data_IF_293266434715
#
_entry.id   IF_293266434715
#
_cell.length_a   1.000
_cell.length_b   1.000
_cell.length_c   1.000
_cell.angle_alpha   90.00
_cell.angle_beta   90.00
_cell.angle_gamma   90.00
#
_symmetry.space_group_name_H-M   'P 1'
#
loop_
_entity.id
_entity.type
_entity.pdbx_description
1 polymer ?
#
# COMPACT_ATOMS: atom_id res chain seq x y z
N UNK A 1 12.17 -23.46 -13.76
CA UNK A 1 11.50 -24.72 -13.11
C UNK A 1 10.36 -24.30 -12.44
N UNK A 2 9.47 -25.10 -12.47
CA UNK A 2 7.79 -24.77 -12.04
C UNK A 2 7.88 -24.22 -10.39
N UNK A 3 7.39 -23.40 -10.26
CA UNK A 3 7.64 -22.94 -9.05
C UNK A 3 6.42 -23.61 -7.86
N UNK A 4 5.93 -24.93 -8.71
CA UNK A 4 4.88 -25.43 -7.44
C UNK A 4 5.29 -26.75 -6.79
N UNK A 5 6.50 -26.45 -6.93
CA UNK A 5 7.08 -27.50 -5.75
C UNK A 5 8.52 -26.53 -4.36
N UNK A 6 8.60 -25.72 -4.38
CA UNK A 6 9.26 -25.23 -3.30
C UNK A 6 8.79 -24.78 -2.07
N UNK A 7 9.07 -25.54 -1.11
CA UNK A 7 8.83 -25.65 0.14
C UNK A 7 9.24 -24.60 1.28
N UNK A 8 10.50 -23.93 0.44
CA UNK A 8 11.18 -23.36 1.41
C UNK A 8 11.93 -22.37 0.37
N UNK A 9 12.54 -21.15 1.38
CA UNK A 9 13.60 -20.32 1.07
C UNK A 9 14.92 -20.91 0.84
N UNK A 10 16.24 -20.05 -0.24
CA UNK A 10 17.31 -20.67 -0.17
C UNK A 10 17.64 -21.16 1.32
N UNK A 11 18.48 -22.53 1.01
CA UNK A 11 19.04 -22.90 2.52
C UNK A 11 18.45 -22.04 4.08
N UNK A 12 17.13 -22.26 3.75
CA UNK A 12 16.17 -22.03 5.35
C UNK A 12 15.86 -23.57 4.92
N UNK A 13 15.33 -24.22 6.32
CA UNK A 13 14.69 -25.34 6.99
C UNK A 13 13.50 -24.71 7.55
N UNK A 14 12.37 -23.52 7.03
CA UNK A 14 11.52 -23.21 7.76
C UNK A 14 10.59 -23.31 6.45
N UNK A 15 9.33 -24.15 6.80
CA UNK A 15 8.81 -24.26 5.20
C UNK A 15 7.58 -23.14 5.14
N UNK A 16 7.56 -23.04 4.09
CA UNK A 16 6.26 -21.78 3.66
C UNK A 16 5.27 -22.41 3.35
N UNK A 17 4.07 -22.33 4.17
CA UNK A 17 2.83 -22.62 4.32
C UNK A 17 1.52 -21.56 4.14
N UNK A 18 0.27 -22.20 3.72
CA UNK A 18 -0.82 -21.33 3.52
C UNK A 18 -1.15 -20.99 5.17
N UNK A 19 -1.33 -20.01 5.15
CA UNK A 19 -2.06 -19.01 6.02
C UNK A 19 -3.25 -19.83 7.14
N UNK A 20 -3.95 -20.82 6.00
CA UNK A 20 -5.00 -21.52 6.31
C UNK A 20 -5.20 -22.67 5.24
N UNK A 21 -5.70 -23.81 6.69
CA UNK A 21 -5.75 -25.40 6.33
C UNK A 21 -7.16 -25.13 5.15
N UNK A 22 -7.67 -26.34 4.15
CA UNK A 22 -8.39 -26.77 3.65
C UNK A 22 -9.53 -26.53 3.99
N UNK A 23 -9.90 -26.06 5.35
CA UNK A 23 -11.25 -25.94 6.15
C UNK A 23 -11.45 -24.67 6.25
N UNK A 24 -10.55 -23.54 6.16
CA UNK A 24 -10.15 -22.32 6.61
C UNK A 24 -9.53 -21.77 7.92
N UNK A 25 -8.79 -23.11 8.64
CA UNK A 25 -8.58 -22.59 9.76
C UNK A 25 -7.53 -21.94 10.15
N UNK A 26 -6.94 -21.11 10.75
CA UNK A 26 -5.64 -20.47 10.54
C UNK A 26 -4.49 -21.52 10.76
N UNK A 27 -3.52 -21.20 10.13
CA UNK A 27 -2.27 -22.09 10.44
C UNK A 27 -1.20 -21.02 11.58
N UNK A 28 -1.53 -19.59 11.35
CA UNK A 28 -0.74 -18.76 11.98
C UNK A 28 -0.65 -18.61 13.55
N UNK A 29 -1.71 -19.15 14.07
CA UNK A 29 -2.53 -19.33 15.59
C UNK A 29 -3.31 -20.62 15.97
N UNK A 30 -2.96 -20.99 16.93
CA UNK A 30 -3.01 -21.63 18.05
C UNK A 30 -3.56 -21.48 19.73
N UNK A 31 -5.06 -21.81 19.97
CA UNK A 31 -5.25 -21.52 21.23
C UNK A 31 -4.66 -20.00 21.61
N UNK A 32 -5.13 -19.34 20.50
CA UNK A 32 -4.82 -17.52 20.51
C UNK A 32 -3.71 -17.11 20.73
N UNK A 33 -2.45 -18.03 20.28
CA UNK A 33 -1.10 -17.73 20.36
C UNK A 33 -0.42 -17.91 19.10
N UNK A 34 0.03 -16.47 18.93
CA UNK A 34 0.52 -16.74 16.99
C UNK A 34 1.87 -18.10 17.43
N UNK A 35 1.71 -18.45 16.28
CA UNK A 35 3.08 -19.53 16.24
C UNK A 35 3.77 -18.76 14.88
N UNK A 36 4.88 -18.99 15.17
CA UNK A 36 6.53 -18.81 14.50
C UNK A 36 6.19 -19.39 13.05
N UNK A 37 6.18 -18.57 12.12
CA UNK A 37 6.63 -19.25 10.93
C UNK A 37 6.39 -18.23 9.70
N UNK A 38 6.73 -18.81 8.36
CA UNK A 38 6.69 -18.26 6.76
C UNK A 38 5.03 -18.44 6.51
N UNK A 39 4.40 -17.65 6.19
CA UNK A 39 2.53 -17.66 5.49
C UNK A 39 2.52 -17.12 4.55
N UNK A 40 1.91 -17.45 3.56
CA UNK A 40 1.08 -16.56 2.57
C UNK A 40 -0.43 -16.65 2.18
N UNK A 41 -1.04 -15.99 1.61
CA UNK A 41 -2.63 -15.84 1.41
C UNK A 41 -2.93 -15.52 2.79
N UNK A 42 -2.37 -14.84 3.65
CA UNK A 42 -2.94 -13.98 4.65
C UNK A 42 -3.30 -12.38 4.34
N UNK A 43 -4.69 -12.73 4.70
CA UNK A 43 -5.46 -11.37 4.50
C UNK A 43 -4.78 -10.18 5.35
N UNK A 44 -4.51 -8.89 4.30
CA UNK A 44 -3.87 -7.63 4.56
C UNK A 44 -4.76 -7.26 6.34
N UNK A 45 -5.84 -7.16 6.19
CA UNK A 45 -6.64 -6.43 7.65
C UNK A 45 -6.25 -7.34 8.61
N UNK A 46 -6.20 -8.57 9.02
CA UNK A 46 -5.88 -9.86 9.34
C UNK A 46 -4.23 -10.04 9.99
N UNK A 47 -3.23 -9.36 9.06
CA UNK A 47 -2.03 -9.20 9.39
C UNK A 47 -2.00 -7.70 10.16
N UNK A 48 -2.80 -6.65 9.84
CA UNK A 48 -2.32 -5.35 10.67
C UNK A 48 -2.74 -5.70 11.90
N UNK A 49 -3.95 -6.86 12.33
CA UNK A 49 -4.67 -6.96 13.45
C UNK A 49 -3.40 -7.73 14.41
N UNK A 50 -2.36 -8.73 13.80
CA UNK A 50 -1.60 -9.57 14.51
C UNK A 50 -1.45 -8.90 15.92
N UNK A 51 -0.93 -9.56 17.33
CA UNK A 51 -1.05 -8.61 18.40
C UNK A 51 1.25 -8.74 18.24
N UNK A 52 1.86 -8.52 17.25
CA UNK A 52 3.13 -8.79 16.80
C UNK A 52 3.60 -7.36 16.43
N UNK A 53 4.83 -6.82 16.79
CA UNK A 53 5.74 -5.96 16.18
C UNK A 53 5.97 -5.81 15.01
N UNK A 54 5.59 -4.66 14.31
CA UNK A 54 5.63 -4.50 12.42
C UNK A 54 6.95 -3.52 12.45
N UNK A 55 7.12 -3.50 11.06
CA UNK A 55 8.10 -2.21 10.53
C UNK A 55 7.93 -1.29 10.81
N UNK A 56 6.42 -1.00 10.98
CA UNK A 56 6.11 0.86 11.11
C UNK A 56 5.93 1.00 11.68
N UNK A 57 5.40 0.31 13.26
CA UNK A 57 5.72 0.61 14.66
C UNK A 57 7.25 0.54 15.18
N UNK A 58 8.06 0.00 14.60
CA UNK A 58 9.63 0.12 14.82
C UNK A 58 9.83 1.37 14.33
N UNK A 59 9.34 1.88 13.01
CA UNK A 59 9.89 2.99 12.41
C UNK A 59 9.61 4.27 12.83
N UNK A 60 8.34 4.17 13.24
CA UNK A 60 7.77 5.32 14.21
C UNK A 60 8.35 5.37 15.47
N UNK A 61 8.53 4.19 16.11
CA UNK A 61 9.05 4.39 17.05
C UNK A 61 10.86 5.36 16.67
N UNK A 62 11.52 4.75 15.90
CA UNK A 62 13.14 4.78 15.89
C UNK A 62 12.98 6.34 15.39
N UNK A 63 12.06 6.99 14.38
CA UNK A 63 12.11 8.36 13.55
C UNK A 63 11.19 9.33 14.28
N UNK A 64 10.62 8.96 15.13
CA UNK A 64 9.47 10.25 16.02
C UNK A 64 9.60 10.09 17.79
N UNK A 65 10.26 8.68 17.73
CA UNK A 65 9.74 8.28 19.60
C UNK A 65 8.65 7.86 19.69
N UNK A 66 9.16 7.56 21.06
CA UNK A 66 8.21 6.76 22.19
C UNK A 66 7.00 7.11 22.85
N UNK A 67 6.63 8.58 22.41
CA UNK A 67 5.77 9.54 22.73
C UNK A 67 4.77 9.14 21.43
N UNK A 68 5.24 9.47 20.20
CA UNK A 68 4.66 8.86 18.82
C UNK A 68 4.38 7.63 18.37
N UNK A 69 4.98 6.82 19.35
CA UNK A 69 4.76 4.77 19.19
C UNK A 69 3.61 4.54 20.08
N UNK A 70 3.20 5.49 21.31
CA UNK A 70 2.36 5.19 22.16
C UNK A 70 1.23 5.96 21.56
N UNK A 71 0.98 7.08 20.94
CA UNK A 71 -0.25 8.43 20.74
C UNK A 71 -0.82 7.06 19.67
N UNK A 72 -0.11 6.23 18.85
CA UNK A 72 -0.33 5.55 17.63
C UNK A 72 -1.17 4.25 17.70
N UNK A 73 -0.24 3.90 18.50
CA UNK A 73 -0.09 2.55 18.81
C UNK A 73 -1.34 1.41 20.16
N UNK A 74 -1.10 2.91 21.30
CA UNK A 74 -1.38 2.03 22.73
C UNK A 74 -2.31 2.90 23.70
N UNK A 75 -2.86 4.30 22.79
CA UNK A 75 -3.39 5.39 23.57
C UNK A 75 -4.63 4.86 23.02
N UNK A 76 -5.59 3.97 22.39
CA UNK A 76 -7.00 4.33 21.95
C UNK A 76 -7.38 5.75 21.55
N UNK A 77 -6.47 6.91 20.99
CA UNK A 77 -7.49 8.00 20.17
C UNK A 77 -7.20 7.58 19.21
N UNK A 78 -8.57 7.90 18.82
CA UNK A 78 -8.40 7.86 17.06
C UNK A 78 -8.29 9.35 16.58
N UNK A 79 -7.71 9.61 15.74
CA UNK A 79 -7.43 11.21 14.72
C UNK A 79 -7.69 10.73 13.72
N UNK A 80 -8.46 10.96 13.33
CA UNK A 80 -9.06 10.41 11.77
C UNK A 80 -8.70 12.11 11.17
N UNK A 81 -7.74 11.77 10.15
CA UNK A 81 -7.77 13.43 9.10
C UNK A 81 -8.67 13.33 7.96
N UNK A 82 -9.26 14.06 7.67
CA UNK A 82 -10.25 13.97 6.47
C UNK A 82 -9.14 14.52 5.19
N UNK A 83 -9.06 12.87 4.78
CA UNK A 83 -8.54 12.88 2.68
C UNK A 83 -9.31 13.86 2.05
N UNK A 84 -8.65 14.58 1.02
CA UNK A 84 -8.79 14.86 0.31
C UNK A 84 -9.07 14.13 -1.24
N UNK A 85 -9.90 14.74 -1.92
CA UNK A 85 -10.09 13.61 -3.42
C UNK A 85 -9.08 13.26 -3.41
N UNK A 86 -8.07 14.01 -4.19
CA UNK A 86 -6.64 13.96 -4.82
C UNK A 86 -6.10 13.11 -3.91
N UNK A 87 -5.90 13.35 -2.76
CA UNK A 87 -4.89 12.42 -1.90
C UNK A 87 -5.48 11.22 -1.68
N UNK A 88 -6.80 11.15 -1.77
CA UNK A 88 -7.40 9.25 -1.89
C UNK A 88 -6.97 8.81 -2.62
N UNK A 89 -7.83 9.47 -4.21
CA UNK A 89 -6.78 8.95 -5.75
C UNK A 89 -5.19 8.49 -5.84
N UNK A 90 -4.40 9.26 -4.58
CA UNK A 90 -2.86 9.08 -4.88
C UNK A 90 -2.79 8.04 -4.49
N UNK A 91 -3.52 7.67 -2.86
CA UNK A 91 -3.42 6.51 -2.13
C UNK A 91 -4.17 4.94 -3.03
N UNK A 92 -5.00 5.24 -3.41
CA UNK A 92 -5.62 4.55 -4.11
C UNK A 92 -4.80 3.94 -5.47
N UNK A 93 -3.84 4.54 -6.22
CA UNK A 93 -3.19 4.71 -7.18
C UNK A 93 -2.23 3.98 -7.08
N UNK A 94 -1.29 4.36 -5.63
CA UNK A 94 0.00 3.27 -5.30
C UNK A 94 -0.53 1.98 -5.13
N UNK A 95 -2.11 1.81 -4.36
CA UNK A 95 -2.48 0.58 -3.88
C UNK A 95 -2.64 -0.38 -5.08
N UNK A 96 -3.17 0.16 -6.39
CA UNK A 96 -3.71 -0.58 -7.75
C UNK A 96 -2.64 -0.69 -8.31
N UNK A 97 -1.42 0.27 -8.61
CA UNK A 97 -0.13 -0.32 -9.00
C UNK A 97 0.62 -1.78 -8.39
N UNK A 98 0.80 -1.50 -6.93
CA UNK A 98 1.57 -2.41 -6.21
C UNK A 98 0.43 -3.80 -6.36
N UNK A 99 -0.82 -3.67 -6.96
CA UNK A 99 -1.76 -4.95 -7.07
C UNK A 99 -1.62 -6.08 -8.20
N UNK A 100 -1.20 -4.59 -9.36
CA UNK A 100 -0.96 -4.80 -10.64
C UNK A 100 0.63 -5.39 -10.63
N UNK A 101 1.36 -5.17 -10.13
CA UNK A 101 2.78 -5.39 -9.71
C UNK A 101 2.62 -7.21 -9.29
N UNK A 102 2.36 -7.32 -8.00
CA UNK A 102 2.79 -8.30 -7.07
C UNK A 102 1.26 -9.83 -7.53
N UNK A 103 0.34 -9.16 -8.02
CA UNK A 103 -0.77 -9.72 -7.70
C UNK A 103 -1.89 -9.60 -9.27
N UNK A 104 -0.92 -9.38 -10.18
CA UNK A 104 -2.27 -8.80 -11.72
C UNK A 104 -2.83 -10.13 -12.17
N UNK A 105 -2.49 -11.21 -11.75
CA UNK A 105 -3.17 -12.13 -12.10
C UNK A 105 -5.26 -12.60 -11.98
N UNK A 106 -5.76 -12.21 -12.22
CA UNK A 106 -7.48 -11.78 -12.21
C UNK A 106 -8.15 -10.89 -11.67
N UNK A 107 -6.89 -9.56 -12.00
CA UNK A 107 -7.08 -8.54 -11.77
C UNK A 107 -8.32 -7.59 -12.45
N UNK A 108 -8.53 -7.89 -13.75
CA UNK A 108 -9.51 -7.69 -14.87
C UNK A 108 -11.07 -8.65 -14.06
N UNK A 109 -10.76 -9.63 -13.51
CA UNK A 109 -11.86 -10.05 -13.03
C UNK A 109 -12.36 -9.79 -11.40
N UNK A 110 -11.44 -8.90 -11.07
CA UNK A 110 -11.80 -8.00 -9.42
C UNK A 110 -12.56 -7.16 -10.06
N UNK A 111 -12.04 -5.83 -11.01
CA UNK A 111 -11.70 -4.89 -11.28
C UNK A 111 -12.35 -4.59 -12.74
N UNK A 112 -12.83 -3.25 -12.84
CA UNK A 112 -13.27 -2.49 -14.04
C UNK A 112 -12.65 -0.83 -13.86
N UNK A 113 -12.57 -0.25 -15.22
CA UNK A 113 -12.34 1.49 -15.23
C UNK A 113 -14.10 2.04 -15.40
N UNK A 114 -14.29 2.85 -14.46
CA UNK A 114 -14.93 4.01 -14.42
C UNK A 114 -14.72 4.55 -15.22
N UNK A 115 -15.44 5.32 -16.47
CA UNK A 115 -15.81 7.03 -16.98
C UNK A 115 -15.11 7.97 -16.58
N UNK A 116 -14.47 8.39 -17.22
CA UNK A 116 -13.99 10.27 -17.33
C UNK A 116 -14.80 10.93 -17.94
N UNK A 117 -14.78 11.78 -17.70
CA UNK A 117 -15.68 12.97 -18.22
C UNK A 117 -15.12 13.59 -19.55
N UNK A 118 -13.60 13.50 -19.87
CA UNK A 118 -12.66 13.28 -20.85
C UNK A 118 -13.09 12.38 -22.03
N UNK A 119 -13.40 11.29 -21.32
CA UNK A 119 -13.93 9.89 -22.46
C UNK A 119 -15.43 10.22 -23.12
N UNK A 120 -15.96 11.60 -22.79
CA UNK A 120 -17.51 11.81 -23.36
C UNK A 120 -17.67 13.41 -23.12
N UNK A 121 -16.89 13.73 -24.16
CA UNK A 121 -17.03 15.35 -23.98
C UNK A 121 -18.38 15.68 -24.70
N UNK A 122 -18.48 15.33 -25.52
CA UNK A 122 -20.17 15.76 -25.67
C UNK A 122 -21.39 15.46 -24.40
N UNK A 123 -21.10 14.87 -23.59
CA UNK A 123 -21.71 14.62 -22.21
C UNK A 123 -22.58 15.50 -21.65
N UNK A 124 -23.40 15.57 -20.90
CA UNK A 124 -23.77 16.67 -20.18
C UNK A 124 -23.89 16.36 -18.95
N UNK A 125 -22.80 17.07 -17.94
CA UNK A 125 -21.99 16.52 -16.60
C UNK A 125 -22.89 17.50 -15.61
N UNK A 126 -22.84 19.13 -15.67
CA UNK A 126 -23.42 19.96 -15.22
C UNK A 126 -24.47 20.04 -15.16
N UNK A 127 -25.08 20.84 -13.88
CA UNK A 127 -26.64 21.24 -13.65
C UNK A 127 -27.06 22.07 -14.74
N UNK A 128 -25.98 22.91 -15.05
CA UNK A 128 -26.00 24.25 -16.09
C UNK A 128 -26.12 23.24 -17.44
N UNK A 129 -25.32 22.80 -17.87
CA UNK A 129 -25.39 22.15 -19.10
C UNK A 129 -27.09 21.21 -19.44
N UNK A 130 -27.19 20.37 -18.45
CA UNK A 130 -28.82 20.12 -18.50
C UNK A 130 -29.84 21.44 -18.60
N UNK A 131 -30.03 22.02 -17.85
CA UNK A 131 -30.88 23.11 -17.93
C UNK A 131 -30.80 23.72 -19.12
N UNK A 132 -29.59 23.71 -19.69
CA UNK A 132 -29.45 24.89 -21.33
C UNK A 132 -29.72 23.49 -22.41
N UNK A 133 -30.10 22.35 -22.03
CA UNK A 133 -30.48 21.21 -22.84
C UNK A 133 -31.62 20.95 -22.65
N UNK A 134 -32.52 21.17 -21.13
CA UNK A 134 -33.93 21.11 -21.58
C UNK A 134 -34.16 22.93 -22.20
N UNK A 135 -34.02 23.37 -21.90
CA UNK A 135 -34.26 24.70 -22.82
C UNK A 135 -33.91 24.22 -24.50
N UNK A 136 -33.31 23.61 -25.29
CA UNK A 136 -32.64 23.76 -26.23
C UNK A 136 -33.84 22.75 -26.61
N UNK A 137 -34.50 21.19 -26.27
CA UNK A 137 -34.93 20.65 -26.40
C UNK A 137 -36.62 21.00 -26.12
N UNK A 138 -36.82 22.21 -25.78
CA UNK A 138 -38.13 21.95 -25.27
C UNK A 138 -39.47 21.92 -24.09
N UNK A 139 -38.21 21.17 -23.02
CA UNK A 139 -38.57 20.59 -22.14
C UNK A 139 -38.88 21.28 -20.73
N UNK A 140 -39.91 21.61 -20.27
CA UNK A 140 -40.37 22.51 -18.92
C UNK A 140 -39.67 21.42 -17.73
N UNK A 141 -38.73 22.26 -17.05
CA UNK A 141 -38.93 22.32 -15.73
C UNK A 141 -38.87 23.16 -14.74
N UNK A 142 -38.84 22.91 -13.60
CA UNK A 142 -39.25 23.75 -11.98
C UNK A 142 -37.58 24.57 -12.25
N UNK A 143 -37.60 26.04 -11.77
CA UNK A 143 -36.85 27.26 -12.22
C UNK A 143 -35.55 26.76 -10.70
N UNK A 144 -35.93 25.74 -10.15
CA UNK A 144 -34.79 25.23 -9.44
C UNK A 144 -34.85 23.35 -8.86
N UNK A 145 -34.92 22.67 -10.51
CA UNK A 145 -34.85 21.35 -10.58
C UNK A 145 -33.31 20.77 -10.39
N UNK A 146 -32.97 20.40 -9.99
CA UNK A 146 -31.77 19.24 -9.45
C UNK A 146 -31.84 18.66 -10.71
N UNK A 147 -30.24 18.38 -10.67
CA UNK A 147 -29.55 17.32 -11.92
C UNK A 147 -30.26 16.13 -12.03
N UNK A 148 -30.99 15.44 -11.18
CA UNK A 148 -31.07 14.32 -11.16
C UNK A 148 -32.51 14.81 -12.32
N UNK A 149 -33.05 15.68 -11.25
CA UNK A 149 -34.63 16.09 -12.10
C UNK A 149 -34.54 16.36 -13.38
N UNK A 150 -33.41 17.11 -13.93
CA UNK A 150 -33.12 17.86 -15.11
C UNK A 150 -32.89 16.38 -15.76
N UNK A 151 -31.97 15.51 -15.49
CA UNK A 151 -31.38 14.59 -16.48
C UNK A 151 -32.99 13.52 -16.65
N UNK A 152 -33.66 13.37 -15.70
CA UNK A 152 -35.01 12.34 -15.81
C UNK A 152 -36.33 13.36 -17.05
N UNK A 153 -36.25 14.49 -16.96
CA UNK A 153 -37.01 15.10 -17.89
C UNK A 153 -36.30 14.71 -19.12
N UNK A 154 -35.35 15.24 -19.58
CA UNK A 154 -34.36 15.01 -20.40
C UNK A 154 -34.97 13.36 -21.57
N UNK A 155 -34.55 12.54 -20.53
CA UNK A 155 -34.73 11.27 -20.81
C UNK A 155 -36.50 11.00 -21.13
N UNK A 156 -37.51 11.22 -20.41
CA UNK A 156 -38.95 11.27 -20.62
C UNK A 156 -39.09 11.84 -21.97
N UNK A 157 -38.69 13.21 -22.22
CA UNK A 157 -38.98 13.83 -23.14
C UNK A 157 -38.34 13.07 -24.53
N UNK A 158 -37.65 12.03 -24.27
CA UNK A 158 -36.33 11.57 -25.60
C UNK A 158 -35.76 12.36 -26.20
N UNK A 159 -35.26 13.38 -25.51
CA UNK A 159 -33.96 14.28 -25.70
C UNK A 159 -32.84 13.38 -26.41
N UNK A 160 -32.11 13.71 -27.62
CA UNK A 160 -31.26 12.96 -27.96
C UNK A 160 -29.97 13.34 -27.57
N UNK A 161 -29.68 13.41 -26.25
CA UNK A 161 -28.53 13.81 -25.35
C UNK A 161 -28.22 13.16 -24.80
N UNK A 162 -26.63 12.49 -24.42
CA UNK A 162 -25.89 12.08 -23.41
C UNK A 162 -25.64 12.61 -22.16
N UNK A 163 -25.99 12.09 -20.90
CA UNK A 163 -26.07 12.08 -19.28
C UNK A 163 -24.88 11.08 -18.84
N UNK A 164 -23.77 11.61 -18.34
CA UNK A 164 -22.45 11.45 -17.77
C UNK A 164 -22.82 10.53 -16.56
N UNK A 165 -23.67 10.95 -15.77
CA UNK A 165 -24.15 10.07 -14.31
C UNK A 165 -25.10 8.98 -15.06
N UNK A 166 -25.60 9.04 -16.47
CA UNK A 166 -26.66 7.42 -17.01
C UNK A 166 -25.42 6.70 -17.39
N UNK A 167 -23.99 7.40 -17.83
CA UNK A 167 -23.67 6.46 -18.78
C UNK A 167 -22.32 5.54 -17.69
N UNK A 168 -22.29 6.56 -16.47
CA UNK A 168 -21.60 5.94 -15.45
C UNK A 168 -22.72 4.24 -15.10
N UNK A 169 -23.74 4.68 -14.25
CA UNK A 169 -24.87 3.79 -14.33
C UNK A 169 -25.20 2.82 -14.98
N UNK A 170 -24.89 2.75 -16.40
CA UNK A 170 -25.23 1.99 -17.20
C UNK A 170 -23.34 0.71 -17.34
N UNK A 171 -22.50 0.89 -17.07
CA UNK A 171 -21.50 0.90 -16.80
C UNK A 171 -21.78 0.26 -15.88
N UNK A 172 -22.03 0.39 -14.48
CA UNK A 172 -22.16 0.14 -13.11
C UNK A 172 -23.12 -1.07 -13.26
N UNK A 173 -24.33 -0.92 -14.06
CA UNK A 173 -25.52 -1.90 -14.63
C UNK A 173 -25.01 -2.91 -15.31
N UNK A 174 -23.95 -2.95 -16.25
CA UNK A 174 -23.46 -3.98 -16.73
C UNK A 174 -23.29 -5.64 -16.29
N UNK A 175 -23.97 -6.42 -16.63
CA UNK A 175 -24.08 -7.55 -16.31
C UNK A 175 -22.57 -8.23 -16.16
N UNK A 176 -21.31 -7.91 -17.08
CA UNK A 176 -20.16 -8.11 -16.87
C UNK A 176 -19.65 -7.65 -15.40
N UNK A 177 -19.63 -7.05 -15.06
CA UNK A 177 -19.11 -6.12 -13.80
C UNK A 177 -19.74 -6.27 -12.66
N UNK A 178 -20.93 -7.17 -12.32
CA UNK A 178 -22.08 -7.42 -11.45
C UNK A 178 -20.89 -7.98 -10.50
N UNK A 179 -19.86 -8.06 -10.20
CA UNK A 179 -19.02 -8.98 -8.74
C UNK A 179 -17.67 -8.33 -9.12
N UNK A 180 -17.70 -6.98 -9.69
CA UNK A 180 -16.36 -6.50 -9.88
C UNK A 180 -16.72 -5.20 -9.16
N UNK A 181 -15.40 -4.41 -8.68
CA UNK A 181 -15.18 -3.09 -8.27
C UNK A 181 -15.24 -2.32 -9.16
N UNK A 182 -16.08 -0.96 -9.52
CA UNK A 182 -15.54 -0.39 -10.23
C UNK A 182 -14.40 0.85 -9.74
N UNK A 183 -13.18 1.01 -10.45
CA UNK A 183 -12.13 1.54 -9.87
C UNK A 183 -11.95 3.46 -10.72
N UNK A 184 -12.32 4.59 -10.01
CA UNK A 184 -11.68 5.91 -10.57
C UNK A 184 -10.95 5.83 -12.05
N UNK A 185 -11.75 6.10 -12.66
CA UNK A 185 -10.62 6.13 -14.39
C UNK A 185 -9.69 6.76 -14.32
N UNK A 186 -9.29 7.36 -13.11
CA UNK A 186 -7.85 8.21 -13.40
C UNK A 186 -6.88 7.45 -12.42
N UNK A 187 -7.63 6.99 -11.67
CA UNK A 187 -6.62 5.78 -10.61
C UNK A 187 -6.11 4.74 -11.60
N UNK A 188 -7.13 4.27 -12.27
CA UNK A 188 -6.87 3.11 -13.34
C UNK A 188 -6.01 3.68 -14.36
N UNK A 189 -6.15 4.73 -14.99
CA UNK A 189 -5.50 5.20 -16.16
C UNK A 189 -3.91 5.62 -15.45
N UNK A 190 -3.50 5.81 -14.59
CA UNK A 190 -2.55 6.21 -13.66
C UNK A 190 -1.54 4.71 -13.34
N UNK A 191 -2.58 4.13 -12.61
CA UNK A 191 -1.76 2.74 -12.40
C UNK A 191 -1.05 1.90 -13.65
N UNK A 192 -2.09 1.58 -14.56
CA UNK A 192 -1.39 0.77 -15.93
C UNK A 192 -0.46 1.77 -16.46
N UNK A 193 -0.83 3.04 -16.92
CA UNK A 193 1.07 3.49 -16.88
C UNK A 193 1.90 3.20 -16.42
N UNK A 194 2.00 3.37 -14.94
CA UNK A 194 3.25 2.86 -14.45
C UNK A 194 3.71 1.41 -14.19
N UNK A 195 2.62 0.74 -14.30
CA UNK A 195 2.61 -0.69 -14.72
C UNK A 195 3.50 -1.05 -15.95
N UNK A 196 3.06 -0.63 -17.18
CA UNK A 196 3.64 -0.24 -18.41
C UNK A 196 5.04 0.05 -18.05
N UNK A 197 5.60 0.84 -17.79
CA UNK A 197 6.36 1.34 -17.54
C UNK A 197 7.55 0.40 -16.44
N UNK A 198 6.94 -0.26 -15.64
CA UNK A 198 7.72 -1.43 -15.03
C UNK A 198 7.69 -2.23 -15.94
N UNK A 199 6.76 -3.08 -16.30
CA UNK A 199 6.76 -3.94 -17.56
C UNK A 199 8.24 -4.12 -19.01
N UNK A 200 8.04 -2.43 -19.03
CA UNK A 200 8.91 -2.50 -20.23
C UNK A 200 10.19 -1.67 -19.48
N UNK A 201 10.48 -2.13 -18.46
CA UNK A 201 11.87 -1.99 -17.69
C UNK A 201 12.84 -3.05 -17.49
N UNK A 202 13.97 -2.66 -18.50
CA UNK A 202 14.77 -4.16 -18.84
C UNK A 202 14.90 -5.39 -17.80
N UNK A 203 15.42 -4.99 -16.52
CA UNK A 203 15.54 -5.93 -15.60
C UNK A 203 14.34 -5.96 -14.53
N UNK A 204 13.18 -4.98 -14.15
CA UNK A 204 12.23 -4.99 -13.22
C UNK A 204 11.46 -6.03 -12.93
N UNK A 205 11.11 -6.95 -13.70
CA UNK A 205 9.95 -7.98 -14.14
C UNK A 205 10.66 -9.18 -13.67
N UNK A 206 12.12 -9.25 -14.01
CA UNK A 206 12.76 -10.37 -13.60
C UNK A 206 13.26 -10.28 -12.19
N UNK A 207 12.73 -9.18 -11.13
CA UNK A 207 12.83 -9.18 -9.99
C UNK A 207 11.81 -9.58 -9.16
N UNK A 208 10.25 -9.38 -9.76
CA UNK A 208 9.10 -10.09 -9.44
C UNK A 208 8.86 -11.05 -10.19
N UNK A 209 10.20 -12.02 -10.22
CA UNK A 209 9.93 -13.66 -10.57
C UNK A 209 10.41 -14.74 -9.78
N UNK A 210 10.44 -15.23 -10.19
CA UNK A 210 10.91 -17.12 -9.27
C UNK A 210 10.80 -16.63 -7.44
N UNK A 211 9.37 -16.69 -7.24
CA UNK A 211 9.27 -16.20 -5.86
C UNK A 211 8.08 -16.05 -5.33
N UNK A 212 7.41 -15.27 -4.87
CA UNK A 212 5.92 -15.51 -3.85
C UNK A 212 5.50 -14.10 -3.37
N UNK A 213 4.63 -13.42 -3.90
CA UNK A 213 4.06 -12.48 -3.10
C UNK A 213 3.60 -12.04 -1.85
N UNK A 214 3.47 -10.98 -1.42
CA UNK A 214 2.99 -11.06 0.20
C UNK A 214 3.04 -12.01 1.28
N UNK A 215 4.80 -12.21 1.44
CA UNK A 215 5.09 -13.31 2.22
C UNK A 215 5.24 -12.51 3.83
N UNK A 216 4.13 -13.36 4.62
CA UNK A 216 4.27 -12.98 6.28
C UNK A 216 5.11 -13.83 6.67
N UNK A 217 6.40 -13.30 7.42
CA UNK A 217 7.10 -13.49 8.41
C UNK A 217 6.45 -13.08 10.05
N UNK A 218 6.01 -14.32 10.99
CA UNK A 218 6.04 -14.21 12.38
C UNK A 218 6.84 -14.70 13.05
N UNK A 219 8.02 -14.51 13.88
CA UNK A 219 8.78 -14.72 14.69
C UNK A 219 9.08 -14.15 16.36
N UNK A 220 9.53 -15.07 17.26
CA UNK A 220 9.92 -14.14 18.48
C UNK A 220 10.99 -13.81 18.05
N UNK A 221 11.66 -12.77 18.61
CA UNK A 221 13.15 -12.29 19.23
C UNK A 221 13.47 -12.70 20.59
N UNK A 222 14.35 -13.38 20.05
CA UNK A 222 15.06 -14.18 20.84
C UNK A 222 15.98 -13.61 22.22
N UNK A 223 15.93 -12.32 21.98
CA UNK A 223 16.85 -11.51 22.71
C UNK A 223 15.49 -10.48 23.85
N UNK A 224 15.02 -10.18 23.19
CA UNK A 224 13.55 -9.13 23.80
C UNK A 224 11.91 -10.23 24.54
N UNK A 225 12.27 -11.08 23.52
CA UNK A 225 10.81 -11.60 23.84
C UNK A 225 9.72 -11.71 23.09
N UNK A 226 9.56 -10.02 22.40
CA UNK A 226 8.87 -9.84 21.56
C UNK A 226 8.02 -10.51 20.53
N UNK A 227 6.95 -10.78 19.81
CA UNK A 227 6.63 -11.22 18.85
C UNK A 227 6.61 -10.34 17.64
N UNK A 228 7.69 -10.37 16.73
CA UNK A 228 7.56 -9.33 15.32
C UNK A 228 6.97 -10.34 14.43
N UNK A 229 6.42 -9.39 13.23
CA UNK A 229 5.88 -9.45 12.24
C UNK A 229 6.66 -8.61 10.83
N UNK A 230 6.84 -9.21 9.78
CA UNK A 230 7.01 -8.46 8.42
C UNK A 230 6.09 -9.20 7.09
N UNK A 231 5.74 -8.38 6.86
CA UNK A 231 5.47 -8.99 5.24
C UNK A 231 6.20 -8.63 3.97
N UNK A 232 6.71 -9.81 2.94
CA UNK A 232 7.56 -8.77 2.02
C UNK A 232 6.28 -8.89 0.95
N UNK A 233 6.51 -7.66 0.29
CA UNK A 233 5.98 -7.70 -0.66
C UNK A 233 6.08 -8.57 -2.31
N UNK A 234 7.25 -8.72 -2.24
CA UNK A 234 7.90 -10.07 -3.19
C UNK A 234 8.74 -10.92 -2.58
N UNK A 235 9.13 -11.59 -2.29
CA UNK A 235 10.52 -12.79 -2.18
C UNK A 235 10.97 -13.80 -2.77
N UNK A 236 11.93 -13.76 -3.55
CA UNK A 236 12.53 -14.65 -4.40
C UNK A 236 12.96 -15.77 -3.39
N UNK A 237 12.94 -16.31 -4.48
CA UNK A 237 13.16 -18.48 -3.59
C UNK A 237 15.00 -18.09 -3.76
N UNK A 238 15.81 -17.33 -4.56
CA UNK A 238 17.20 -16.76 -3.78
C UNK A 238 17.46 -16.04 -2.93
N UNK A 239 16.14 -15.78 -2.13
CA UNK A 239 15.96 -14.58 -1.10
C UNK A 239 16.38 -13.01 -1.03
N UNK A 240 16.55 -12.47 -2.52
CA UNK A 240 16.17 -11.51 -3.11
C UNK A 240 14.71 -10.90 -2.73
N UNK A 241 14.93 -10.06 -1.36
CA UNK A 241 13.52 -9.23 -1.50
C UNK A 241 13.86 -8.18 -1.87
N UNK A 242 12.21 -7.59 -2.51
CA UNK A 242 11.50 -6.36 -3.02
C UNK A 242 10.46 -6.09 -3.03
N UNK A 243 10.55 -4.68 -2.43
CA UNK A 243 9.91 -4.16 -1.82
C UNK A 243 9.54 -2.78 -2.55
N UNK A 244 7.87 -2.78 -3.40
CA UNK A 244 7.51 -2.10 -4.19
C UNK A 244 7.16 -0.58 -4.06
N UNK A 245 7.08 0.24 -4.15
CA UNK A 245 7.01 1.77 -3.96
C UNK A 245 6.42 2.41 -5.05
N UNK A 246 5.50 2.80 -5.22
CA UNK A 246 4.77 3.98 -5.41
C UNK A 246 5.67 5.25 -5.18
N UNK A 247 6.24 6.21 -5.91
CA UNK A 247 6.77 7.48 -5.27
C UNK A 247 6.41 8.45 -6.30
N UNK A 248 6.37 9.38 -5.37
CA UNK A 248 6.24 10.98 -6.78
C UNK A 248 7.33 11.50 -7.21
N UNK A 249 8.42 10.79 -7.20
CA UNK A 249 9.78 11.04 -7.66
C UNK A 249 10.45 9.74 -7.46
N UNK A 250 11.41 9.29 -8.92
CA UNK A 250 12.06 8.42 -8.98
C UNK A 250 13.79 8.99 -8.99
N UNK A 251 13.96 10.35 -8.20
CA UNK A 251 14.96 10.85 -8.95
C UNK A 251 15.67 10.58 -7.26
N UNK A 252 17.18 9.89 -7.81
CA UNK A 252 18.02 9.64 -6.21
C UNK A 252 17.83 10.46 -4.96
N UNK A 253 17.92 11.90 -5.50
CA UNK A 253 18.33 12.75 -4.00
C UNK A 253 16.75 12.74 -3.81
N UNK A 254 15.61 12.90 -4.50
CA UNK A 254 14.35 12.94 -4.04
C UNK A 254 14.02 11.38 -3.08
N UNK A 255 14.37 10.44 -3.57
CA UNK A 255 14.36 9.16 -2.91
C UNK A 255 15.41 8.84 -1.84
N UNK A 256 16.80 9.43 -1.91
CA UNK A 256 17.51 9.13 -0.62
C UNK A 256 16.30 10.37 0.65
N UNK A 257 16.15 11.43 0.44
CA UNK A 257 15.35 12.31 1.37
C UNK A 257 14.01 11.59 1.66
N UNK A 258 13.33 10.83 0.85
CA UNK A 258 12.04 10.22 1.28
C UNK A 258 12.75 9.00 2.06
N UNK A 259 13.61 8.06 1.93
CA UNK A 259 13.85 7.22 2.47
C UNK A 259 14.73 7.13 3.61
N UNK A 260 15.20 8.43 4.08
CA UNK A 260 15.93 9.14 5.27
C UNK A 260 14.41 9.25 6.19
N UNK A 261 13.65 10.00 5.80
CA UNK A 261 12.09 10.61 6.31
C UNK A 261 11.50 9.54 6.90
N UNK A 262 11.07 8.42 5.91
CA UNK A 262 10.34 7.47 6.01
C UNK A 262 10.73 6.43 6.25
N UNK A 263 12.35 6.27 6.78
CA UNK A 263 12.72 5.29 7.51
C UNK A 263 13.23 3.80 6.56
N UNK A 264 12.92 3.57 5.40
CA UNK A 264 13.14 2.45 4.32
C UNK A 264 14.90 1.53 4.92
N UNK A 265 15.15 2.52 5.22
CA UNK A 265 16.85 1.56 6.07
C UNK A 265 16.46 0.96 7.38
N UNK A 266 15.66 1.44 7.97
CA UNK A 266 15.38 0.79 9.11
C UNK A 266 14.02 -0.46 9.13
N UNK A 267 13.06 -0.21 7.99
CA UNK A 267 12.38 -1.31 7.36
C UNK A 267 13.30 -2.72 6.72
N UNK A 268 13.88 -2.43 5.89
CA UNK A 268 15.44 -3.18 5.83
C UNK A 268 15.81 -3.87 6.71
N UNK A 269 16.49 -3.49 7.97
CA UNK A 269 17.41 -3.62 9.09
C UNK A 269 16.05 -4.43 9.53
N UNK A 270 14.68 -4.07 10.04
CA UNK A 270 13.97 -5.14 10.28
C UNK A 270 13.69 -6.14 9.93
N UNK A 271 13.46 -6.06 8.15
CA UNK A 271 12.64 -7.46 7.32
C UNK A 271 14.10 -8.39 7.61
N UNK A 272 15.25 -8.24 7.01
CA UNK A 272 16.42 -8.47 7.32
C UNK A 272 16.23 -9.60 9.02
N UNK A 273 16.58 -8.77 10.11
CA UNK A 273 16.47 -9.13 11.16
C UNK A 273 14.92 -10.49 11.78
N UNK A 274 13.94 -10.06 11.22
CA UNK A 274 12.92 -11.14 11.43
C UNK A 274 12.81 -12.45 10.52
N UNK A 275 13.26 -12.24 9.45
CA UNK A 275 13.92 -13.29 8.05
C UNK A 275 14.75 -14.11 8.78
N UNK A 276 15.85 -13.60 9.78
CA UNK A 276 17.17 -14.62 10.05
C UNK A 276 16.73 -14.82 11.73
N UNK A 277 15.79 -14.40 12.16
CA UNK A 277 14.75 -15.13 13.04
C UNK A 277 14.48 -16.73 12.34
N UNK A 278 13.57 -16.63 11.45
CA UNK A 278 13.41 -17.85 10.41
C UNK A 278 14.29 -18.75 9.58
N UNK A 279 15.88 -18.66 9.99
CA UNK A 279 17.27 -18.83 8.91
C UNK A 279 16.45 -18.74 7.82
N UNK A 280 16.26 -17.33 7.28
CA UNK A 280 16.35 -16.69 6.02
C UNK A 280 17.14 -15.83 6.14
N UNK A 281 18.24 -15.89 5.33
CA UNK A 281 19.39 -15.00 5.47
C UNK A 281 19.08 -14.11 4.08
N UNK A 282 18.76 -13.06 3.93
CA UNK A 282 18.19 -11.80 2.46
C UNK A 282 19.77 -11.91 2.00
N UNK A 283 19.57 -12.34 0.60
CA UNK A 283 20.89 -11.46 -0.27
C UNK A 283 20.62 -9.93 -0.44
N UNK A 284 19.76 -9.56 -0.92
CA UNK A 284 19.45 -8.17 -1.21
C UNK A 284 17.92 -7.75 -0.65
N UNK A 285 17.79 -6.77 -0.61
CA UNK A 285 16.92 -6.18 -0.19
C UNK A 285 16.39 -4.49 -1.22
N UNK A 286 15.29 -4.86 -2.14
CA UNK A 286 15.71 -3.93 -3.74
C UNK A 286 14.09 -2.94 -3.36
N UNK A 287 14.23 -2.17 -3.17
CA UNK A 287 13.12 -0.90 -3.24
C UNK A 287 13.05 -1.07 -5.13
N UNK A 288 11.90 -1.28 -5.23
CA UNK A 288 11.57 -1.15 -6.45
C UNK A 288 10.33 -0.09 -6.90
N UNK A 289 10.74 0.93 -7.45
CA UNK A 289 10.26 2.21 -6.86
C UNK A 289 9.45 2.89 -8.81
N UNK A 290 8.40 3.25 -8.34
CA UNK A 290 7.35 3.65 -9.37
C UNK A 290 6.84 5.02 -9.70
N UNK A 291 7.36 5.69 -10.64
CA UNK A 291 6.60 6.70 -10.57
C UNK A 291 5.49 7.27 -11.75
N UNK A 292 4.79 7.84 -11.40
CA UNK A 292 3.25 7.83 -12.30
C UNK A 292 3.01 9.86 -12.07
N UNK A 293 3.41 10.29 -11.28
CA UNK A 293 2.70 11.48 -10.90
C UNK A 293 2.94 12.94 -12.26
N UNK A 294 4.74 13.08 -11.96
CA UNK A 294 5.20 13.75 -12.94
C UNK A 294 6.24 13.41 -13.56
N UNK A 295 6.48 12.31 -13.80
CA UNK A 295 6.81 10.72 -15.23
C UNK A 295 6.44 9.63 -14.82
N UNK A 296 6.35 8.73 -15.68
CA UNK A 296 6.80 7.39 -15.65
C UNK A 296 7.94 7.03 -15.94
N UNK A 297 8.15 6.43 -14.66
CA UNK A 297 9.73 6.08 -14.36
C UNK A 297 9.70 4.97 -13.38
N UNK A 298 10.62 3.55 -13.90
CA UNK A 298 10.48 2.50 -12.68
C UNK A 298 12.49 2.65 -12.50
N UNK A 299 12.20 2.52 -11.15
CA UNK A 299 13.78 2.91 -10.82
C UNK A 299 14.14 1.65 -9.62
N UNK A 300 14.99 0.89 -10.01
CA UNK A 300 15.95 -0.49 -8.85
C UNK A 300 16.71 0.12 -8.09
N UNK A 301 16.38 0.34 -6.70
CA UNK A 301 17.03 0.93 -5.70
C UNK A 301 18.02 0.05 -4.64
N UNK A 302 19.23 0.30 -3.85
CA UNK A 302 19.71 -0.50 -3.29
C UNK A 302 19.91 0.67 -2.12
N UNK A 303 19.53 0.38 -1.16
CA UNK A 303 20.36 0.96 0.27
C UNK A 303 21.91 0.38 0.27
N UNK A 304 22.57 1.40 0.97
CA UNK A 304 24.43 0.50 1.05
C UNK A 304 24.42 1.24 2.38
N UNK A 305 25.51 0.77 2.99
CA UNK A 305 25.98 1.26 4.52
C UNK A 305 24.78 0.91 5.52
N UNK A 306 23.90 -0.48 5.83
CA UNK A 306 22.67 -0.76 6.17
C UNK A 306 23.35 -1.22 7.81
N UNK A 307 24.44 -1.36 8.58
CA UNK A 307 25.29 -1.71 9.93
C UNK A 307 24.80 -0.63 11.14
N UNK A 308 24.40 0.74 10.84
CA UNK A 308 23.78 1.75 11.53
C UNK A 308 22.18 1.58 12.14
N UNK A 309 21.82 1.18 10.66
CA UNK A 309 20.28 0.90 10.38
C UNK A 309 19.82 -0.45 11.28
N UNK A 310 20.66 -1.33 11.31
CA UNK A 310 20.74 -2.65 12.36
C UNK A 310 21.03 -2.34 13.59
N UNK A 311 21.71 -1.39 14.09
CA UNK A 311 22.48 -1.60 14.93
C UNK A 311 21.16 -0.85 15.82
N UNK A 312 20.74 -0.07 14.94
CA UNK A 312 19.45 1.05 15.56
C UNK A 312 18.55 0.25 15.61
N UNK A 313 18.39 -0.44 15.14
CA UNK A 313 16.74 -1.33 14.86
C UNK A 313 16.46 -2.26 16.21
N UNK A 314 18.23 -2.72 16.21
CA UNK A 314 17.96 -3.68 17.33
C UNK A 314 17.69 -3.49 18.75
N UNK A 315 18.54 -2.10 18.90
CA UNK A 315 18.63 -0.74 20.58
C UNK A 315 16.88 -0.88 20.77
N UNK A 316 16.27 -0.46 19.43
CA UNK A 316 15.03 0.21 19.55
C UNK A 316 14.14 -0.91 20.15
N UNK A 317 14.33 -2.25 19.58
CA UNK A 317 13.64 -3.33 19.50
C UNK A 317 13.49 -3.41 21.04
N UNK A 318 14.87 -3.81 22.17
CA UNK A 318 14.73 -3.38 23.48
C UNK A 318 14.43 -2.78 24.07
N UNK A 319 14.43 -1.15 23.63
CA UNK A 319 14.14 0.03 24.61
C UNK A 319 12.64 0.16 24.28
N UNK A 320 12.25 -0.27 23.16
CA UNK A 320 10.32 -0.44 23.19
C UNK A 320 10.44 -1.68 24.08
N UNK A 321 10.67 -2.91 24.22
CA UNK A 321 10.36 -4.03 24.87
C UNK A 321 10.37 -3.69 26.39
N UNK A 322 11.79 -2.64 27.15
CA UNK A 322 11.50 -2.16 28.50
C UNK A 322 10.45 -1.59 28.56
N UNK A 323 10.28 -0.39 27.50
CA UNK A 323 8.57 0.44 28.54
C UNK A 323 8.04 -0.01 28.06
N UNK A 324 7.36 -1.08 27.25
CA UNK A 324 5.98 -1.77 27.44
C UNK A 324 6.29 -2.96 28.60
N UNK A 325 7.05 -3.32 29.10
CA UNK A 325 7.32 -3.61 30.31
C UNK A 325 6.95 -2.66 31.55
N UNK A 326 7.32 -1.90 31.57
CA UNK A 326 7.30 -0.79 32.18
C UNK A 326 6.27 0.03 32.58
N UNK A 327 5.45 0.24 31.31
CA UNK A 327 4.47 1.13 31.03
C UNK A 327 4.89 2.45 31.26
N UNK A 328 6.23 2.82 30.29
CA UNK A 328 6.70 3.72 30.63
C UNK A 328 7.03 4.75 29.42
N UNK A 329 5.99 5.10 28.75
CA UNK A 329 6.07 5.73 27.25
C UNK A 329 6.00 7.54 27.44
N UNK A 330 5.36 7.75 29.20
CA UNK A 330 5.19 9.31 28.76
C UNK A 330 6.25 10.08 28.89
N UNK A 331 6.90 10.96 27.91
CA UNK A 331 7.46 12.47 28.49
C UNK A 331 6.49 13.04 26.98
N UNK A 332 5.52 13.87 27.58
CA UNK A 332 5.31 14.93 26.62
C UNK A 332 6.86 15.97 26.66
N UNK A 333 7.40 16.17 26.89
CA UNK A 333 8.67 16.82 26.65
C UNK A 333 10.05 16.18 26.57
N UNK A 334 9.91 16.56 25.05
CA UNK A 334 11.24 16.02 24.10
C UNK A 334 12.52 16.44 24.59
N UNK A 335 12.29 17.64 24.68
CA UNK A 335 13.57 18.93 25.40
C UNK A 335 12.59 19.48 26.77
N UNK A 336 13.42 19.48 27.78
CA UNK A 336 13.08 20.42 28.57
C UNK A 336 13.43 21.89 28.58
N UNK A 337 13.63 23.07 27.22
CA UNK A 337 14.05 23.93 26.92
C UNK A 337 13.77 23.75 25.48
N UNK A 338 14.23 25.05 24.97
CA UNK A 338 14.53 25.57 23.17
C UNK A 338 15.45 24.66 22.90
N UNK A 339 15.17 24.14 21.55
CA UNK A 339 15.92 23.68 20.41
C UNK A 339 16.66 24.05 19.59
N UNK A 340 17.84 24.97 19.84
CA UNK A 340 18.35 25.72 18.35
C UNK A 340 18.60 24.14 17.32
N UNK A 341 18.06 24.75 16.26
CA UNK A 341 18.64 24.02 14.98
C UNK A 341 19.07 24.96 13.63
N UNK A 342 20.05 24.47 13.07
CA UNK A 342 20.79 24.70 11.96
C UNK A 342 20.01 24.23 10.65
N UNK A 343 19.57 25.04 9.89
CA UNK A 343 19.33 25.15 8.48
C UNK A 343 20.75 24.97 7.95
N UNK A 344 20.67 23.73 7.11
CA UNK A 344 22.28 23.04 6.26
C UNK A 344 21.46 23.88 5.00
N UNK A 345 23.18 24.89 4.27
CA UNK A 345 22.85 25.42 2.82
C UNK A 345 22.73 24.07 1.94
N UNK A 346 21.99 24.10 1.77
CA UNK A 346 21.70 23.48 0.25
C UNK A 346 22.04 23.77 -1.29
N UNK A 347 23.31 23.28 -1.42
CA UNK A 347 24.08 23.42 -2.79
C UNK A 347 23.45 22.51 -3.87
#
# INVERSE_FOLDING_TARGET
MNAATQTCFMNSTTPIQQAYDEQGNPNYLREGQLLEGIYIGLENNVYHELPAISSSQIKTYITKGAAHYYRRYLSNIETTRTKNLAQERTLDTGTIIHELILEGTGFYDRYYRLPLEKDYPDALITQKELVLACEKHQVEVPKSATKPVLAEALKSANAPVTIFDDVIKNIEDDPYNEDKTGLDGMVWDNAHRAYKTFEEHPTASAFISNGLAEVTFIAKCQITGLMLKCRFDWLRFDNDAVDVKSTRSTSINDFVRQAGSLGYHYQEAFYTYVASLLNVDLEDFIFLCVEYLEADITEIIRVRNKERAFTKTLRALKDLQARLHADDFVTGVSSGGVVEVDIPEYY
#
